data_IF_559189310814
#
_entry.id   IF_559189310814
#
_cell.length_a   1.000
_cell.length_b   1.000
_cell.length_c   1.000
_cell.angle_alpha   90.00
_cell.angle_beta   90.00
_cell.angle_gamma   90.00
#
_symmetry.space_group_name_H-M   'P 1'
#
loop_
_entity.id
_entity.type
_entity.pdbx_description
1 polymer ?
#
# COMPACT_ATOMS: atom_id res chain seq x y z
N UNK A 1 12.69 6.15 25.99
CA UNK A 1 12.34 7.41 25.91
C UNK A 1 12.66 8.49 25.22
N UNK A 2 12.53 9.43 23.88
CA UNK A 2 13.48 10.00 23.45
C UNK A 2 13.50 11.42 23.69
N UNK A 3 14.58 12.60 23.87
CA UNK A 3 13.65 13.77 24.00
C UNK A 3 15.19 14.29 22.89
N UNK A 4 14.33 15.95 22.38
CA UNK A 4 15.48 16.75 21.37
C UNK A 4 15.16 18.18 21.86
N UNK A 5 16.33 18.85 21.43
CA UNK A 5 15.78 20.43 22.17
C UNK A 5 16.16 21.01 20.72
N UNK A 6 15.45 21.96 20.91
CA UNK A 6 14.95 23.02 19.77
C UNK A 6 15.57 24.48 20.32
N UNK A 7 16.49 25.11 19.45
CA UNK A 7 16.80 26.47 20.51
C UNK A 7 16.99 27.38 18.90
N UNK A 8 17.08 28.29 19.30
CA UNK A 8 17.05 29.51 18.03
C UNK A 8 17.52 30.58 18.48
N UNK A 9 18.91 31.59 17.95
CA UNK A 9 18.91 32.88 18.38
C UNK A 9 18.07 33.70 17.58
N UNK A 10 17.41 33.36 16.48
CA UNK A 10 15.99 34.40 16.28
C UNK A 10 15.05 34.53 17.22
N UNK A 11 14.32 35.77 17.57
CA UNK A 11 13.39 36.43 18.43
C UNK A 11 12.25 35.94 17.77
N UNK A 12 12.39 35.73 16.73
CA UNK A 12 10.89 36.07 15.53
C UNK A 12 10.44 34.89 15.59
N UNK A 13 11.12 33.34 15.76
CA UNK A 13 10.86 32.19 15.42
C UNK A 13 10.02 31.92 16.98
N UNK A 14 8.76 31.30 16.74
CA UNK A 14 7.85 30.83 17.43
C UNK A 14 8.57 29.40 17.67
N UNK A 15 9.23 29.07 18.33
CA UNK A 15 9.72 27.38 18.05
C UNK A 15 8.26 26.21 19.04
N UNK A 16 7.66 27.20 19.46
CA UNK A 16 6.74 25.83 20.14
C UNK A 16 5.72 25.45 18.48
N UNK A 17 5.49 26.49 18.04
CA UNK A 17 5.13 26.57 16.92
C UNK A 17 5.83 25.36 15.70
N UNK A 18 7.02 25.47 16.30
CA UNK A 18 8.08 24.84 14.79
C UNK A 18 7.81 23.25 15.53
N UNK A 19 8.24 23.05 17.10
CA UNK A 19 7.82 21.51 17.14
C UNK A 19 6.62 20.82 16.80
N UNK A 20 5.75 21.78 17.07
CA UNK A 20 4.49 20.90 16.98
C UNK A 20 4.00 20.66 14.98
N UNK A 21 4.59 21.57 14.34
CA UNK A 21 4.64 21.17 13.19
C UNK A 21 5.61 20.20 12.46
N UNK A 22 6.43 20.29 13.09
CA UNK A 22 7.75 18.77 12.84
C UNK A 22 7.15 17.86 13.59
N UNK A 23 6.51 17.52 14.78
CA UNK A 23 5.55 16.10 15.39
C UNK A 23 4.52 15.85 14.17
N UNK A 24 3.78 16.69 13.25
CA UNK A 24 2.45 16.82 12.66
C UNK A 24 3.24 15.87 11.27
N UNK A 25 4.61 16.70 10.81
CA UNK A 25 4.97 16.11 9.50
C UNK A 25 5.58 14.62 9.77
N UNK A 26 5.77 14.06 11.02
CA UNK A 26 5.99 12.56 11.09
C UNK A 26 4.63 11.84 11.51
N UNK A 27 3.39 12.11 11.70
CA UNK A 27 2.33 11.49 11.44
C UNK A 27 2.31 11.50 13.16
N UNK A 28 2.61 12.02 13.99
CA UNK A 28 2.53 11.76 15.17
C UNK A 28 1.27 12.55 16.06
N UNK A 29 0.25 11.62 16.63
CA UNK A 29 -0.56 13.02 17.40
C UNK A 29 0.05 13.75 18.43
N UNK A 30 -0.78 15.11 18.54
CA UNK A 30 0.03 16.31 19.13
C UNK A 30 -0.39 15.73 20.95
N UNK A 31 -1.28 15.02 20.97
CA UNK A 31 -1.39 14.10 22.47
C UNK A 31 -0.33 12.79 22.70
N UNK A 32 0.39 12.72 21.98
CA UNK A 32 1.40 11.44 21.85
C UNK A 32 2.40 11.68 22.10
N UNK A 33 3.36 13.30 21.95
CA UNK A 33 4.29 14.19 21.78
C UNK A 33 4.26 15.26 22.94
N UNK A 34 5.33 15.48 23.63
CA UNK A 34 4.94 16.11 24.98
C UNK A 34 6.02 17.42 24.07
N UNK A 35 5.62 18.64 24.55
CA UNK A 35 6.17 19.82 24.20
C UNK A 35 6.00 21.07 24.70
N UNK A 36 7.37 21.26 25.90
CA UNK A 36 7.18 22.35 26.70
C UNK A 36 8.45 23.20 26.67
N UNK A 37 8.41 24.46 26.90
CA UNK A 37 8.98 26.11 27.04
C UNK A 37 9.90 25.69 28.30
N UNK A 38 11.63 25.70 27.75
CA UNK A 38 12.26 26.02 28.91
C UNK A 38 12.52 27.43 28.99
N UNK A 39 12.42 27.96 30.26
CA UNK A 39 12.37 29.62 30.12
C UNK A 39 13.84 30.13 29.55
N UNK A 40 14.67 29.09 29.50
CA UNK A 40 15.72 29.82 28.53
C UNK A 40 16.00 29.84 27.16
N UNK A 41 14.79 30.04 26.48
CA UNK A 41 14.69 30.21 25.34
C UNK A 41 14.48 29.20 24.72
N UNK A 42 14.25 27.32 24.90
CA UNK A 42 14.33 26.30 24.41
C UNK A 42 12.85 25.51 24.10
N UNK A 43 12.88 24.74 23.30
CA UNK A 43 11.84 23.97 23.28
C UNK A 43 12.09 22.47 23.48
N UNK A 44 11.99 21.79 24.57
CA UNK A 44 11.90 20.80 24.88
C UNK A 44 10.54 19.96 24.34
N UNK A 45 11.75 18.75 23.18
CA UNK A 45 10.48 18.02 22.89
C UNK A 45 9.85 16.41 23.17
N UNK A 46 9.63 15.92 23.74
CA UNK A 46 9.56 14.22 24.52
C UNK A 46 8.63 13.32 24.12
N UNK A 47 9.05 11.88 23.18
CA UNK A 47 8.91 11.20 22.28
C UNK A 47 8.93 9.99 23.02
N UNK A 48 7.81 8.62 23.37
CA UNK A 48 7.86 7.77 23.76
C UNK A 48 8.05 6.45 22.27
N UNK A 49 9.97 6.04 23.03
CA UNK A 49 9.96 4.83 22.05
C UNK A 49 9.09 4.40 20.90
N UNK A 50 7.98 4.04 21.58
CA UNK A 50 7.12 3.13 20.95
C UNK A 50 6.88 4.54 19.79
N UNK A 51 6.77 5.25 19.71
CA UNK A 51 6.21 6.28 18.01
C UNK A 51 7.60 6.41 17.47
N UNK A 52 8.67 6.22 17.91
CA UNK A 52 10.15 5.97 17.16
C UNK A 52 10.06 5.09 16.49
N UNK A 53 8.97 3.72 16.82
CA UNK A 53 9.76 2.39 15.94
C UNK A 53 8.76 2.69 14.47
N UNK A 54 9.05 2.38 13.53
CA UNK A 54 8.81 2.54 12.40
C UNK A 54 7.66 1.49 12.16
N UNK A 55 6.46 1.30 12.04
CA UNK A 55 5.25 0.66 12.56
C UNK A 55 5.78 -0.73 11.61
N UNK A 56 5.83 -1.83 12.48
CA UNK A 56 6.56 -2.89 12.01
C UNK A 56 5.41 -3.30 10.97
N UNK A 57 5.01 -2.63 9.27
CA UNK A 57 3.98 -3.03 8.19
C UNK A 57 3.54 -4.10 8.72
N UNK A 58 1.93 -4.92 9.11
CA UNK A 58 1.40 -6.29 9.18
C UNK A 58 2.15 -6.89 8.17
N UNK A 59 2.57 -8.04 8.76
CA UNK A 59 3.11 -8.95 7.47
C UNK A 59 2.37 -9.85 7.16
N UNK A 60 0.68 -10.00 7.62
CA UNK A 60 -0.28 -10.25 7.06
C UNK A 60 -0.75 -9.53 5.71
N UNK A 61 -0.15 -8.18 5.67
CA UNK A 61 -1.08 -7.23 4.87
C UNK A 61 -0.27 -6.75 3.94
N UNK A 62 1.27 -7.17 4.33
CA UNK A 62 2.24 -6.61 3.19
C UNK A 62 2.25 -7.01 1.95
N UNK A 63 2.38 -5.76 0.91
CA UNK A 63 2.75 -6.91 -0.56
C UNK A 63 3.94 -7.23 -0.48
N UNK A 64 3.78 -8.25 -1.62
CA UNK A 64 4.96 -9.37 -2.05
C UNK A 64 5.79 -9.33 -3.25
N UNK A 65 6.63 -8.49 -3.73
CA UNK A 65 7.18 -8.38 -5.10
C UNK A 65 8.30 -9.11 -5.22
N UNK A 66 9.09 -9.41 -4.23
CA UNK A 66 9.94 -9.86 -4.38
C UNK A 66 10.30 -11.30 -3.85
N UNK A 67 11.46 -11.81 -4.90
CA UNK A 67 11.17 -13.71 -4.68
C UNK A 67 11.68 -14.40 -3.08
N UNK A 68 12.52 -13.77 -2.74
CA UNK A 68 12.38 -13.91 -0.75
C UNK A 68 10.95 -13.50 -0.14
N UNK A 69 10.38 -12.77 -0.26
CA UNK A 69 9.62 -12.08 0.57
C UNK A 69 8.02 -12.95 0.28
N UNK A 70 7.99 -13.88 -1.12
CA UNK A 70 7.22 -14.59 -1.62
C UNK A 70 7.60 -15.64 -0.67
N UNK A 71 9.15 -16.05 -0.96
CA UNK A 71 9.19 -17.14 -0.10
C UNK A 71 8.92 -17.70 1.45
N UNK A 72 9.00 -16.82 2.16
CA UNK A 72 8.40 -16.28 3.94
C UNK A 72 7.78 -16.39 3.78
N UNK A 73 6.84 -15.79 2.89
CA UNK A 73 5.07 -15.61 3.17
C UNK A 73 4.67 -17.04 3.25
N UNK A 74 5.30 -17.75 2.01
CA UNK A 74 5.29 -19.29 1.46
C UNK A 74 5.22 -20.62 2.71
N UNK A 75 6.09 -19.85 3.41
CA UNK A 75 6.81 -20.62 4.78
C UNK A 75 5.66 -20.34 5.79
N UNK A 76 5.35 -19.43 6.21
CA UNK A 76 4.56 -19.21 7.23
C UNK A 76 3.27 -19.88 6.89
N UNK A 77 2.66 -19.44 5.62
CA UNK A 77 1.52 -20.05 5.67
C UNK A 77 1.74 -21.80 5.29
N UNK A 78 2.55 -22.47 4.94
CA UNK A 78 2.46 -24.04 5.46
C UNK A 78 2.84 -23.95 6.92
N UNK A 79 3.12 -23.32 7.54
CA UNK A 79 3.15 -23.38 8.88
C UNK A 79 2.07 -23.23 10.14
N UNK A 80 1.09 -22.86 9.46
CA UNK A 80 -0.43 -22.35 9.98
C UNK A 80 -1.13 -22.72 9.30
N UNK A 81 -1.57 -23.27 8.19
CA UNK A 81 -2.63 -23.92 7.37
C UNK A 81 -2.19 -25.68 7.36
N UNK A 82 -2.94 -26.12 8.39
CA UNK A 82 -2.87 -27.87 8.08
C UNK A 82 -3.44 -28.57 7.01
N UNK A 83 -3.96 -27.65 5.75
CA UNK A 83 -4.48 -28.24 4.44
C UNK A 83 -3.66 -28.15 3.91
N UNK A 84 -1.80 -27.62 3.77
CA UNK A 84 -1.15 -27.59 2.65
C UNK A 84 -0.27 -28.77 3.36
N UNK A 85 -0.47 -29.15 4.28
CA UNK A 85 0.38 -30.68 4.67
C UNK A 85 -0.03 -31.48 3.29
N UNK A 86 1.67 -32.03 2.72
CA UNK A 86 1.76 -32.47 1.57
C UNK A 86 1.74 -32.09 -0.13
N UNK A 87 1.58 -30.66 0.21
CA UNK A 87 1.71 -29.66 -0.84
C UNK A 87 3.02 -29.37 -1.51
N UNK A 88 4.02 -29.87 -2.33
CA UNK A 88 4.99 -29.45 -2.52
C UNK A 88 5.42 -27.86 -2.26
N UNK A 89 6.85 -27.65 -1.49
CA UNK A 89 6.89 -26.03 -1.21
C UNK A 89 7.02 -25.56 -2.57
N UNK A 90 7.45 -25.90 -4.09
CA UNK A 90 8.01 -25.15 -4.84
C UNK A 90 6.47 -24.88 -5.90
N UNK A 91 5.52 -25.69 -6.03
CA UNK A 91 4.25 -25.76 -6.09
C UNK A 91 3.60 -24.80 -5.46
N UNK A 92 3.20 -24.80 -4.04
CA UNK A 92 2.73 -23.56 -3.31
C UNK A 92 3.30 -22.38 -3.50
N UNK A 93 4.42 -22.21 -3.77
CA UNK A 93 5.47 -21.07 -4.38
C UNK A 93 5.16 -20.54 -5.73
N UNK A 94 4.86 -21.33 -6.58
CA UNK A 94 4.93 -20.71 -7.81
C UNK A 94 3.50 -20.30 -8.07
N UNK A 95 2.37 -20.94 -7.51
CA UNK A 95 0.97 -20.37 -7.51
C UNK A 95 0.97 -19.37 -6.44
N UNK A 96 1.38 -19.39 -5.60
CA UNK A 96 1.08 -18.10 -4.40
C UNK A 96 1.68 -17.08 -5.22
N UNK A 97 2.73 -16.45 -5.78
CA UNK A 97 3.35 -16.07 -6.43
C UNK A 97 3.04 -15.33 -7.68
N UNK A 98 1.27 -16.01 -8.23
CA UNK A 98 0.69 -15.20 -9.30
C UNK A 98 -0.17 -14.55 -8.70
N UNK A 99 -0.86 -14.65 -7.37
CA UNK A 99 -1.74 -13.79 -6.16
C UNK A 99 -1.10 -12.58 -5.99
N UNK A 100 -0.33 -13.14 -5.33
CA UNK A 100 0.77 -11.91 -5.18
C UNK A 100 1.45 -10.48 -5.87
N UNK A 101 1.54 -11.30 -6.89
CA UNK A 101 1.36 -10.23 -8.42
C UNK A 101 0.07 -9.96 -8.75
N UNK A 102 -0.99 -10.26 -8.59
CA UNK A 102 -2.21 -9.21 -9.25
C UNK A 102 -2.37 -8.76 -7.34
N UNK A 103 -1.04 -8.72 -6.34
CA UNK A 103 -1.81 -7.79 -5.39
C UNK A 103 -2.13 -7.92 -4.10
N UNK A 104 -2.42 -9.49 -4.18
CA UNK A 104 -2.99 -10.16 -2.57
C UNK A 104 -1.79 -9.84 -1.74
N UNK A 105 -2.31 -9.69 -0.36
CA UNK A 105 -1.54 -10.12 0.57
C UNK A 105 -1.62 -11.62 1.32
N UNK A 106 -0.54 -11.95 2.28
CA UNK A 106 -1.25 -13.11 2.79
C UNK A 106 -2.32 -13.25 3.41
N UNK A 107 -2.98 -12.22 4.06
CA UNK A 107 -4.25 -12.80 4.76
C UNK A 107 -5.44 -12.80 3.64
N UNK A 108 -4.91 -12.09 2.05
CA UNK A 108 -6.05 -12.76 0.88
C UNK A 108 -6.14 -14.16 0.88
N UNK A 109 -4.56 -14.47 0.67
CA UNK A 109 -4.58 -15.66 0.16
C UNK A 109 -5.00 -16.78 1.45
N UNK A 110 -4.28 -17.00 2.62
CA UNK A 110 -5.32 -17.79 4.04
C UNK A 110 -6.91 -17.97 3.71
N UNK A 111 -7.39 -16.29 3.66
CA UNK A 111 -8.95 -16.09 3.62
C UNK A 111 -9.49 -17.01 2.06
N UNK A 112 -8.83 -17.10 0.83
CA UNK A 112 -9.23 -18.07 -0.20
C UNK A 112 -8.86 -19.28 0.48
N UNK A 113 -7.62 -19.44 1.11
CA UNK A 113 -7.60 -21.15 1.09
C UNK A 113 -8.82 -21.72 2.55
N UNK A 114 -9.48 -20.58 3.28
CA UNK A 114 -10.09 -21.01 3.89
C UNK A 114 -11.90 -20.94 3.87
N UNK A 115 -12.21 -20.21 2.62
CA UNK A 115 -13.44 -19.64 2.38
C UNK A 115 -13.37 -19.03 0.71
N UNK A 116 -14.48 -20.09 0.03
CA UNK A 116 -15.22 -19.68 -1.26
C UNK A 116 -15.01 -18.31 -1.66
N UNK A 117 -15.69 -17.85 -3.11
CA UNK A 117 -15.30 -16.43 -3.02
C UNK A 117 -17.00 -16.02 -2.72
N UNK A 118 -17.80 -16.77 -2.89
CA UNK A 118 -19.06 -16.94 -2.09
C UNK A 118 -18.65 -16.18 -0.68
N UNK A 119 -18.15 -16.46 -0.24
CA UNK A 119 -18.03 -16.59 1.43
C UNK A 119 -18.12 -17.88 2.52
N UNK A 120 -18.25 -18.92 1.47
CA UNK A 120 -18.95 -20.27 2.39
C UNK A 120 -17.49 -20.23 2.32
N UNK A 121 -17.25 -21.37 3.93
CA UNK A 121 -16.34 -22.04 4.39
C UNK A 121 -15.66 -23.06 3.61
N UNK A 122 -14.55 -23.50 3.05
CA UNK A 122 -14.47 -24.50 2.12
C UNK A 122 -14.36 -26.10 3.47
N UNK A 123 -15.05 -27.19 2.95
CA UNK A 123 -14.43 -28.18 4.11
C UNK A 123 -13.33 -28.42 4.72
N UNK A 124 -13.07 -28.97 5.65
CA UNK A 124 -12.03 -29.04 6.40
C UNK A 124 -11.84 -30.60 7.19
N UNK A 125 -10.71 -31.29 7.27
CA UNK A 125 -10.24 -32.35 7.61
C UNK A 125 -9.21 -33.51 6.91
N UNK A 126 -9.18 -33.92 7.16
CA UNK A 126 -7.39 -35.00 6.60
C UNK A 126 -8.11 -35.30 5.23
N UNK A 127 -9.29 -35.90 4.61
CA UNK A 127 -9.32 -35.62 3.43
C UNK A 127 -10.16 -34.39 2.60
N UNK A 128 -9.53 -33.10 3.30
CA UNK A 128 -9.32 -32.05 2.36
C UNK A 128 -8.50 -31.27 2.72
N UNK A 129 -6.84 -32.24 2.25
CA UNK A 129 -5.62 -31.15 2.38
C UNK A 129 -5.01 -31.95 0.98
N UNK A 130 -4.09 -31.06 0.53
CA UNK A 130 -3.18 -31.87 0.38
C UNK A 130 -3.19 -31.14 -1.40
N UNK A 131 -2.46 -30.78 -2.23
CA UNK A 131 -2.31 -30.52 -3.44
C UNK A 131 -2.95 -30.00 -4.64
N UNK A 132 -4.07 -31.47 -4.81
CA UNK A 132 -5.80 -31.51 -5.19
C UNK A 132 -6.28 -30.30 -4.40
N UNK A 133 -6.22 -30.38 -3.25
CA UNK A 133 -7.47 -29.45 -2.45
C UNK A 133 -6.55 -27.77 -2.84
N UNK A 134 -5.55 -27.85 -2.59
CA UNK A 134 -4.95 -26.14 -2.49
C UNK A 134 -5.53 -26.08 -4.32
N UNK A 135 -4.95 -26.45 -5.29
CA UNK A 135 -5.17 -26.41 -6.48
C UNK A 135 -6.72 -25.98 -6.48
N UNK A 136 -7.54 -26.59 -6.31
CA UNK A 136 -9.03 -26.72 -6.39
C UNK A 136 -9.56 -25.57 -5.28
N UNK A 137 -9.11 -24.83 -4.35
CA UNK A 137 -9.30 -23.97 -3.30
C UNK A 137 -8.88 -22.90 -4.19
N UNK A 138 -7.54 -22.85 -4.64
CA UNK A 138 -6.98 -20.94 -5.40
C UNK A 138 -7.72 -21.29 -6.80
N UNK A 139 -7.97 -22.23 -7.05
CA UNK A 139 -8.96 -21.98 -9.19
C UNK A 139 -10.41 -21.56 -8.58
N UNK A 140 -11.25 -21.65 -8.05
CA UNK A 140 -12.17 -20.76 -7.57
C UNK A 140 -11.80 -19.46 -7.89
N UNK A 141 -10.78 -18.58 -7.19
CA UNK A 141 -10.53 -17.33 -7.15
C UNK A 141 -10.28 -16.80 -8.43
N UNK A 142 -9.61 -17.51 -9.82
CA UNK A 142 -9.46 -17.68 -10.71
C UNK A 142 -10.89 -17.10 -11.73
N UNK A 143 -10.56 -16.17 -12.93
CA UNK A 143 -11.66 -16.61 -14.17
C UNK A 143 -11.26 -17.64 -14.81
N UNK A 144 -12.31 -17.72 -15.58
CA UNK A 144 -11.79 -18.85 -17.31
C UNK A 144 -10.87 -18.37 -17.85
N UNK A 145 -10.83 -17.34 -18.17
CA UNK A 145 -9.91 -17.01 -18.38
C UNK A 145 -8.35 -16.97 -17.85
N UNK A 146 -7.87 -17.61 -16.57
CA UNK A 146 -7.59 -17.22 -15.74
C UNK A 146 -6.52 -16.46 -15.33
N UNK A 147 -7.43 -15.21 -15.17
CA UNK A 147 -7.05 -14.09 -14.73
C UNK A 147 -7.72 -14.27 -13.18
N UNK A 148 -6.89 -13.58 -11.83
CA UNK A 148 -6.94 -13.59 -10.99
C UNK A 148 -7.98 -12.76 -10.54
N UNK A 149 -9.07 -12.98 -9.53
CA UNK A 149 -9.90 -12.45 -9.00
C UNK A 149 -9.91 -11.20 -8.19
N UNK A 150 -10.82 -10.23 -7.64
CA UNK A 150 -10.03 -9.41 -6.37
C UNK A 150 -10.52 -9.95 -5.37
N UNK A 151 -9.13 -9.67 -4.29
CA UNK A 151 -9.53 -10.40 -2.97
C UNK A 151 -10.86 -9.39 -2.29
N UNK A 152 -11.58 -9.82 -1.19
CA UNK A 152 -12.23 -9.23 -0.12
C UNK A 152 -11.84 -7.98 0.24
N UNK A 153 -9.95 -8.02 0.89
CA UNK A 153 -9.51 -6.68 1.30
C UNK A 153 -9.46 -5.96 0.19
N UNK A 154 -9.79 -5.63 -1.17
CA UNK A 154 -9.26 -5.09 -1.99
C UNK A 154 -10.43 -4.45 -2.61
N UNK A 155 -11.73 -5.35 -2.87
CA UNK A 155 -12.58 -5.04 -3.15
C UNK A 155 -13.38 -3.78 -1.80
N UNK A 156 -13.38 -4.38 -0.21
CA UNK A 156 -13.64 -3.61 0.45
C UNK A 156 -12.86 -2.28 0.50
N UNK A 157 -11.09 -1.94 -0.18
CA UNK A 157 -10.37 -0.99 -0.22
C UNK A 157 -11.36 -0.02 -1.35
N UNK A 158 -12.01 -0.65 -2.47
CA UNK A 158 -12.46 0.11 -3.40
C UNK A 158 -13.68 0.78 -3.07
N UNK A 159 -13.99 -0.12 -2.27
CA UNK A 159 -15.32 0.95 -1.56
C UNK A 159 -15.26 2.17 -0.71
N UNK A 160 -14.33 1.93 -0.51
CA UNK A 160 -13.87 2.95 0.89
C UNK A 160 -12.88 4.29 0.00
N UNK A 161 -12.31 3.89 -0.85
CA UNK A 161 -11.91 5.20 -1.95
C UNK A 161 -13.03 5.67 -2.58
N UNK A 162 -13.92 4.93 -3.11
CA UNK A 162 -15.17 5.42 -4.08
C UNK A 162 -15.91 6.65 -2.60
N UNK A 163 -16.16 6.02 -1.67
CA UNK A 163 -16.95 6.73 -0.72
C UNK A 163 -16.07 7.90 -0.12
N UNK A 164 -14.65 7.89 0.11
CA UNK A 164 -14.03 9.12 0.48
C UNK A 164 -13.43 9.65 -0.74
N UNK A 165 -13.50 9.70 -1.70
CA UNK A 165 -13.61 10.71 -2.85
C UNK A 165 -14.54 11.44 -2.95
N UNK A 166 -16.16 11.54 -2.37
CA UNK A 166 -17.36 11.67 -2.55
C UNK A 166 -17.65 11.67 -3.98
N UNK A 167 -17.24 10.26 -4.66
CA UNK A 167 -17.74 10.01 -6.36
C UNK A 167 -19.06 9.73 -6.08
N UNK A 168 -20.09 9.95 -6.86
CA UNK A 168 -20.80 9.18 -6.87
C UNK A 168 -20.88 7.71 -6.96
N UNK A 169 -21.56 6.27 -6.47
CA UNK A 169 -21.30 5.17 -6.62
C UNK A 169 -21.68 4.49 -8.25
N UNK A 170 -21.69 5.21 -8.45
CA UNK A 170 -22.37 5.63 -10.51
C UNK A 170 -21.08 6.10 -11.22
N UNK A 171 -20.28 6.23 -10.52
CA UNK A 171 -19.09 7.12 -11.58
C UNK A 171 -18.61 6.34 -12.25
N UNK A 172 -18.30 6.12 -13.71
CA UNK A 172 -17.80 4.88 -14.66
C UNK A 172 -19.23 4.33 -15.26
N UNK A 173 -20.28 4.34 -15.01
CA UNK A 173 -21.65 3.77 -15.14
C UNK A 173 -22.38 4.53 -16.49
N UNK A 174 -22.52 4.21 -17.67
CA UNK A 174 -23.11 5.02 -18.62
C UNK A 174 -24.25 5.18 -17.87
N UNK A 175 -25.07 5.92 -18.49
CA UNK A 175 -26.51 6.18 -17.68
C UNK A 175 -27.48 5.50 -18.43
N UNK A 176 -27.18 4.67 -19.58
CA UNK A 176 -28.96 3.70 -20.17
C UNK A 176 -28.27 2.45 -20.36
N UNK A 177 -27.63 1.61 -20.10
CA UNK A 177 -27.82 0.43 -20.60
C UNK A 177 -28.47 -0.78 -19.53
N UNK A 178 -29.32 -1.48 -20.04
CA UNK A 178 -30.08 -2.73 -19.52
C UNK A 178 -29.29 -3.56 -18.57
N UNK A 179 -29.22 -4.52 -18.00
CA UNK A 179 -28.33 -5.13 -17.25
C UNK A 179 -27.89 -6.22 -17.69
N UNK A 180 -28.87 -6.56 -18.77
CA UNK A 180 -29.07 -8.02 -19.41
C UNK A 180 -27.80 -8.49 -20.52
N UNK A 181 -27.17 -7.35 -21.24
CA UNK A 181 -26.08 -7.41 -22.19
C UNK A 181 -24.58 -7.32 -21.85
N UNK A 182 -23.83 -7.77 -21.00
CA UNK A 182 -22.41 -7.04 -21.27
C UNK A 182 -21.24 -8.08 -21.21
N UNK A 183 -20.72 -7.64 -22.37
CA UNK A 183 -19.44 -8.58 -22.97
C UNK A 183 -18.09 -7.81 -21.59
N UNK A 184 -17.37 -9.25 -20.91
CA UNK A 184 -16.97 -8.93 -20.51
C UNK A 184 -15.72 -8.45 -21.05
N UNK A 185 -14.85 -7.05 -20.53
CA UNK A 185 -14.02 -6.57 -21.06
C UNK A 185 -12.65 -7.47 -21.36
N UNK A 186 -12.82 -7.47 -22.72
CA UNK A 186 -11.29 -8.05 -23.53
C UNK A 186 -10.31 -8.09 -22.66
N UNK A 187 -9.40 -8.90 -22.60
CA UNK A 187 -8.18 -8.31 -21.86
C UNK A 187 -7.14 -7.29 -23.05
N UNK A 188 -7.58 -7.45 -24.17
CA UNK A 188 -6.72 -6.30 -25.32
C UNK A 188 -7.29 -5.06 -24.67
N UNK A 189 -8.33 -4.33 -23.83
CA UNK A 189 -8.93 -3.27 -23.55
C UNK A 189 -8.26 -3.08 -22.32
N UNK A 190 -7.96 -3.81 -21.37
CA UNK A 190 -7.29 -3.71 -20.21
C UNK A 190 -6.10 -3.44 -20.02
N UNK A 191 -5.23 -4.22 -21.13
CA UNK A 191 -4.12 -4.10 -21.66
C UNK A 191 -3.52 -2.38 -21.96
N UNK A 192 -4.58 -2.17 -22.72
CA UNK A 192 -4.18 -1.14 -22.99
C UNK A 192 -4.41 0.14 -22.57
N UNK A 193 -5.59 0.02 -21.64
CA UNK A 193 -5.68 1.13 -20.61
C UNK A 193 -4.49 1.04 -19.29
N UNK A 194 -3.91 -0.08 -19.03
CA UNK A 194 -2.53 -0.03 -18.34
C UNK A 194 -1.20 0.50 -18.98
N UNK A 195 -1.62 0.13 -20.15
CA UNK A 195 0.06 1.06 -20.84
C UNK A 195 -0.22 2.01 -21.29
N UNK A 196 -1.31 3.04 -21.42
CA UNK A 196 -1.85 4.34 -21.67
C UNK A 196 -1.37 5.26 -19.86
N UNK A 197 -2.34 4.14 -18.77
CA UNK A 197 -1.60 4.89 -17.34
C UNK A 197 -0.20 4.90 -17.45
N UNK A 198 0.47 3.76 -17.92
CA UNK A 198 2.10 4.13 -17.74
C UNK A 198 2.83 5.15 -18.84
N UNK A 199 1.71 5.54 -19.78
CA UNK A 199 2.49 6.31 -20.48
C UNK A 199 1.99 7.72 -19.92
N UNK A 200 0.96 8.31 -19.66
CA UNK A 200 0.60 9.18 -18.53
C UNK A 200 1.57 9.78 -17.70
N UNK A 201 2.37 7.85 -16.44
CA UNK A 201 2.87 8.32 -15.36
C UNK A 201 4.11 8.91 -16.25
N UNK A 202 4.70 8.35 -16.90
CA UNK A 202 6.01 8.66 -17.78
C UNK A 202 6.06 10.23 -18.68
N UNK A 203 5.21 10.61 -18.91
CA UNK A 203 4.95 11.78 -19.66
C UNK A 203 5.37 12.84 -18.67
N UNK A 204 3.74 12.66 -17.27
CA UNK A 204 4.23 13.34 -15.78
C UNK A 204 5.50 13.41 -15.23
N UNK A 205 6.20 12.39 -15.20
CA UNK A 205 7.85 12.35 -14.70
C UNK A 205 8.86 13.00 -15.41
N UNK A 206 8.87 12.83 -16.34
CA UNK A 206 9.74 13.40 -17.54
C UNK A 206 9.17 15.64 -17.73
N UNK A 207 7.94 16.09 -17.23
CA UNK A 207 7.73 16.91 -17.01
C UNK A 207 8.19 18.02 -15.89
N UNK A 208 7.74 16.94 -14.43
CA UNK A 208 8.27 17.53 -13.52
C UNK A 208 10.21 17.31 -13.34
N UNK A 209 10.21 16.44 -14.00
CA UNK A 209 12.68 16.34 -13.77
C UNK A 209 12.49 17.67 -14.92
N UNK A 210 12.07 17.94 -16.01
CA UNK A 210 12.44 19.28 -16.86
C UNK A 210 12.28 19.91 -16.00
N UNK A 211 10.98 20.34 -15.33
CA UNK A 211 10.54 21.72 -14.51
C UNK A 211 11.74 21.72 -13.37
N UNK A 212 11.87 20.94 -12.77
CA UNK A 212 13.07 21.13 -11.77
C UNK A 212 14.36 21.36 -11.94
N UNK A 213 14.81 20.56 -13.24
CA UNK A 213 16.18 20.72 -14.05
C UNK A 213 16.53 22.25 -14.57
N UNK A 214 15.18 22.75 -14.91
CA UNK A 214 15.02 24.44 -15.24
C UNK A 214 15.14 25.46 -14.30
N UNK A 215 14.20 24.55 -13.13
CA UNK A 215 14.52 25.79 -11.73
C UNK A 215 15.73 26.20 -11.35
N UNK A 216 16.87 24.62 -11.20
CA UNK A 216 18.20 24.54 -10.59
C UNK A 216 19.40 25.64 -11.56
N UNK A 217 18.71 25.20 -12.70
CA UNK A 217 19.65 26.49 -14.08
C UNK A 217 19.16 28.00 -13.95
N UNK A 218 18.33 28.08 -13.07
CA UNK A 218 17.66 29.71 -12.94
C UNK A 218 18.49 30.05 -11.73
N UNK A 219 18.17 29.33 -10.76
CA UNK A 219 18.73 29.35 -9.37
C UNK A 219 20.17 29.76 -9.32
N UNK A 220 21.07 29.51 -10.32
CA UNK A 220 22.52 29.37 -10.43
C UNK A 220 23.21 30.35 -11.13
N UNK A 221 22.31 31.35 -11.82
CA UNK A 221 21.97 32.41 -12.60
C UNK A 221 21.36 33.55 -11.74
N UNK A 222 21.41 33.56 -10.82
CA UNK A 222 21.38 34.91 -9.90
C UNK A 222 22.05 35.46 -8.88
N UNK A 223 23.00 35.92 -9.62
CA UNK A 223 24.13 36.68 -8.46
C UNK A 223 23.97 37.86 -8.61
N UNK A 224 23.94 37.88 -6.92
CA UNK A 224 23.88 39.12 -6.17
C UNK A 224 25.09 39.97 -6.27
N UNK A 225 24.50 41.73 -6.94
CA UNK A 225 25.52 42.53 -6.65
C UNK A 225 25.56 42.99 -5.14
N UNK A 226 27.04 42.91 -4.91
CA UNK A 226 27.37 43.13 -3.71
C UNK A 226 27.25 44.44 -3.49
N UNK A 227 26.61 45.05 -2.43
CA UNK A 227 26.72 46.33 -2.38
C UNK A 227 28.03 46.86 -1.45
N UNK A 228 28.75 47.61 -2.16
CA UNK A 228 30.10 47.90 -1.69
C UNK A 228 29.89 49.48 -1.37
N UNK A 229 29.89 49.80 -0.17
CA UNK A 229 30.36 51.47 0.54
C UNK A 229 30.79 52.24 -0.45
#
# INVERSE_FOLDING_TARGET
MAEFRISSDDRQVDLRRMATALAESQGWAREDVSIWDNRRGEVIVTIDDSLLRRPEADPLHRPRHTPHAVHDACELLRREDASLRGVDFADLRNESARFFSAGWTLADLQHALAHRPDGVAWESGPDFRGAPWFAHRLSAWKTPDGDIRPSQSQESAQLRVISRAGLPMDIGLPEDTELSARPVASPAVARSAADDARRLIRQNTRTTTDTLAHRDRTSAHITRPEDRA
#
